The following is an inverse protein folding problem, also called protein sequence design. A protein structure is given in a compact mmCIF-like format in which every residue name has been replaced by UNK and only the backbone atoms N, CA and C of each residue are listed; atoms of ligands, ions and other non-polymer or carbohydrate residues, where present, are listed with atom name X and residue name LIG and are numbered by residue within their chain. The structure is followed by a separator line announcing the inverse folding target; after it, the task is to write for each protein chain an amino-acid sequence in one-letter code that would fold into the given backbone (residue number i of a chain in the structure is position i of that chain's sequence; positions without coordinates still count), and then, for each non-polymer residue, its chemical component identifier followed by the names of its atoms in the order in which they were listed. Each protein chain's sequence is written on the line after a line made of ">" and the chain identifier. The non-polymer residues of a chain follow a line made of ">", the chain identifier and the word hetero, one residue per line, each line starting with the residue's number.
data_IF_604201976830
#
_entry.id   IF_604201976830
#
_cell.length_a   1.000
_cell.length_b   1.000
_cell.length_c   1.000
_cell.angle_alpha   90.00
_cell.angle_beta   90.00
_cell.angle_gamma   90.00
#
_symmetry.space_group_name_H-M   'P 1'
#
loop_
_entity.id
_entity.type
_entity.pdbx_description
1 polymer ?
#
# COMPACT_ATOMS: atom_id res chain seq x y z
N UNK A 1 11.47 39.67 2.29
CA UNK A 1 9.71 38.69 2.19
C UNK A 1 9.70 37.95 2.28
N UNK A 2 8.74 37.57 2.85
CA UNK A 2 7.97 36.34 3.14
C UNK A 2 6.88 35.91 2.14
N UNK A 3 7.07 34.86 0.95
CA UNK A 3 6.43 33.98 -0.04
C UNK A 3 5.95 32.95 0.58
N UNK A 4 4.74 33.09 1.02
CA UNK A 4 4.09 31.80 1.50
C UNK A 4 3.79 30.74 0.47
N UNK A 5 3.56 31.47 -1.13
CA UNK A 5 3.29 30.00 -2.37
C UNK A 5 4.67 29.44 -2.00
N UNK A 6 5.76 30.09 -2.32
CA UNK A 6 7.30 29.40 -2.10
C UNK A 6 7.67 28.96 -1.39
N UNK A 7 6.99 28.93 0.03
CA UNK A 7 7.54 27.76 1.26
C UNK A 7 6.71 26.67 1.21
N UNK A 8 5.25 27.16 0.63
CA UNK A 8 4.33 25.72 0.76
C UNK A 8 5.08 24.71 -0.12
N UNK A 9 5.17 24.69 -1.32
CA UNK A 9 5.68 24.37 -3.03
C UNK A 9 7.00 23.85 -2.16
N UNK A 10 8.50 24.28 -1.43
CA UNK A 10 9.46 23.78 -1.27
C UNK A 10 9.63 22.98 -0.15
N UNK A 11 8.31 22.69 0.39
CA UNK A 11 8.32 21.87 1.77
C UNK A 11 8.31 20.94 1.63
N UNK A 12 9.89 20.12 2.02
CA UNK A 12 9.92 18.10 2.34
C UNK A 12 8.47 17.81 3.26
N UNK A 13 7.88 16.94 2.78
CA UNK A 13 7.19 16.06 4.17
C UNK A 13 8.29 15.55 5.10
N UNK A 14 8.17 15.39 6.15
CA UNK A 14 8.79 14.86 7.51
C UNK A 14 8.71 13.59 7.06
N UNK A 15 9.36 12.74 7.56
CA UNK A 15 9.64 11.41 8.04
C UNK A 15 9.00 10.21 8.29
N UNK A 16 8.27 9.78 7.74
CA UNK A 16 7.37 8.70 9.08
C UNK A 16 8.29 8.07 10.19
N UNK A 17 7.76 8.04 11.18
CA UNK A 17 8.20 6.99 12.19
C UNK A 17 8.42 5.65 11.65
N UNK A 18 9.28 5.06 12.05
CA UNK A 18 9.49 3.15 11.29
C UNK A 18 8.38 2.40 11.75
N UNK A 19 7.53 1.98 11.17
CA UNK A 19 6.70 0.81 11.67
C UNK A 19 6.87 0.06 12.76
N UNK A 20 5.95 0.10 13.38
CA UNK A 20 6.19 -0.76 15.32
C UNK A 20 5.60 -2.16 14.78
N UNK A 21 4.89 -2.26 13.50
CA UNK A 21 4.88 -3.36 13.15
C UNK A 21 5.56 -4.55 12.93
N UNK A 22 5.61 -5.95 14.16
CA UNK A 22 6.64 -6.84 14.04
C UNK A 22 6.60 -7.33 12.15
N UNK A 23 7.15 -7.50 11.68
CA UNK A 23 7.64 -7.96 10.34
C UNK A 23 6.90 -9.49 9.83
N UNK A 24 6.35 -10.03 10.92
CA UNK A 24 5.77 -11.59 11.00
C UNK A 24 4.63 -11.67 12.03
N UNK A 25 3.55 -12.15 11.33
CA UNK A 25 2.58 -12.68 12.50
C UNK A 25 2.85 -13.54 13.32
N UNK A 26 2.27 -14.28 14.57
CA UNK A 26 2.90 -15.89 15.25
C UNK A 26 2.59 -16.51 14.56
N UNK A 27 0.85 -16.58 14.20
CA UNK A 27 0.32 -17.77 13.75
C UNK A 27 -0.47 -17.85 12.27
N UNK A 28 -0.92 -18.91 11.92
CA UNK A 28 -1.82 -18.36 10.62
C UNK A 28 -2.90 -18.10 10.27
N UNK A 29 -2.79 -17.16 8.61
CA UNK A 29 -3.85 -16.17 8.95
C UNK A 29 -4.47 -15.34 10.28
N UNK A 30 -3.32 -15.23 11.09
CA UNK A 30 -3.31 -14.12 11.81
C UNK A 30 -3.40 -12.57 11.53
N UNK A 31 -2.31 -12.13 10.27
CA UNK A 31 -2.55 -11.16 9.26
C UNK A 31 -2.62 -11.25 8.22
N UNK A 32 -4.10 -11.44 7.25
CA UNK A 32 -3.77 -11.07 6.25
C UNK A 32 -3.82 -10.22 5.48
N UNK A 33 -2.88 -9.63 4.29
CA UNK A 33 -2.93 -8.23 3.41
C UNK A 33 -3.45 -8.55 2.30
N UNK A 34 -4.14 -7.81 1.88
CA UNK A 34 -5.35 -7.48 0.90
C UNK A 34 -5.07 -6.24 0.13
N UNK A 35 -4.70 -7.01 -1.49
CA UNK A 35 -4.25 -5.61 -2.52
C UNK A 35 -5.45 -6.07 -3.58
N UNK A 36 -5.42 -4.66 -4.37
CA UNK A 36 -6.28 -4.85 -5.74
C UNK A 36 -5.90 -4.12 -6.49
N UNK A 37 -5.30 -4.81 -8.00
CA UNK A 37 -4.44 -4.52 -8.72
C UNK A 37 -5.69 -4.22 -10.13
N UNK A 38 -6.29 -2.94 -10.12
CA UNK A 38 -6.50 -2.45 -11.45
C UNK A 38 -7.04 -1.05 -11.44
N UNK A 39 -7.80 -0.69 -12.80
CA UNK A 39 -8.50 -1.79 -13.66
C UNK A 39 -7.59 -1.63 -14.50
N UNK A 40 -7.35 -2.82 -15.48
CA UNK A 40 -6.43 -3.41 -16.19
C UNK A 40 -6.92 -3.40 -17.23
N UNK A 41 -6.22 -2.70 -18.39
CA UNK A 41 -6.13 -1.88 -19.82
C UNK A 41 -7.22 -3.31 -20.33
N UNK A 42 -6.60 -4.56 -20.36
CA UNK A 42 -7.41 -5.56 -20.92
C UNK A 42 -8.56 -7.01 -20.54
N UNK A 43 -9.56 -6.87 -20.29
CA UNK A 43 -10.39 -7.96 -19.74
C UNK A 43 -9.52 -9.22 -19.63
N UNK A 44 -9.68 -9.92 -18.50
CA UNK A 44 -9.77 -11.30 -18.22
C UNK A 44 -10.77 -12.21 -19.34
N UNK A 45 -9.88 -13.47 -19.75
CA UNK A 45 -11.15 -14.69 -20.24
C UNK A 45 -12.14 -14.19 -19.62
N UNK A 46 -12.71 -14.32 -18.45
CA UNK A 46 -13.43 -13.96 -17.69
C UNK A 46 -14.59 -12.77 -17.89
N UNK A 47 -13.83 -12.14 -18.12
CA UNK A 47 -14.60 -10.67 -18.40
C UNK A 47 -14.21 -9.77 -17.22
N UNK A 48 -13.21 -9.98 -16.17
CA UNK A 48 -12.44 -9.14 -15.21
C UNK A 48 -11.79 -8.44 -15.35
N UNK A 49 -11.36 -7.05 -14.78
CA UNK A 49 -10.41 -6.24 -14.79
C UNK A 49 -9.47 -5.67 -13.48
N UNK A 50 -10.34 -6.56 -12.25
CA UNK A 50 -9.92 -6.06 -11.06
C UNK A 50 -8.80 -7.63 -11.07
N UNK A 51 -7.65 -7.81 -10.34
CA UNK A 51 -6.80 -8.86 -9.66
C UNK A 51 -6.89 -8.67 -8.05
N UNK A 52 -7.64 -9.45 -7.07
CA UNK A 52 -7.40 -9.38 -5.70
C UNK A 52 -6.55 -10.43 -5.17
N UNK A 53 -4.91 -9.59 -4.49
CA UNK A 53 -4.51 -10.77 -3.96
C UNK A 53 -4.74 -10.96 -2.87
N UNK A 54 -4.28 -11.81 -1.99
CA UNK A 54 -4.07 -12.04 -0.62
C UNK A 54 -3.05 -12.60 -0.41
N UNK A 55 -2.58 -12.34 0.86
CA UNK A 55 -0.86 -13.16 1.34
C UNK A 55 -1.08 -12.81 2.85
N UNK A 56 -0.39 -14.07 3.57
CA UNK A 56 -0.43 -14.49 4.94
C UNK A 56 0.22 -13.81 5.21
N UNK A 57 0.62 -13.15 6.38
CA UNK A 57 1.89 -12.60 6.46
C UNK A 57 3.12 -13.83 7.64
N UNK A 58 2.09 -14.91 8.33
CA UNK A 58 2.98 -15.83 8.54
C UNK A 58 3.51 -16.91 7.38
N UNK A 59 2.68 -16.99 6.45
CA UNK A 59 3.11 -17.54 5.41
C UNK A 59 4.21 -17.54 4.60
N UNK A 60 5.26 -16.45 4.94
CA UNK A 60 5.59 -15.93 3.60
C UNK A 60 6.87 -17.19 3.06
#
# INVERSE_FOLDING_TARGET
>A
KFCEPCVMGKMTRSSHPPSTHKSECPCPLGLVRMDACGPMPVTSLGGARYIATFYDDFSK
#
